data_IF_157651970614
#
_entry.id   IF_157651970614
#
_cell.length_a   1.000
_cell.length_b   1.000
_cell.length_c   1.000
_cell.angle_alpha   90.00
_cell.angle_beta   90.00
_cell.angle_gamma   90.00
#
_symmetry.space_group_name_H-M   'P 1'
#
loop_
_entity.id
_entity.type
_entity.pdbx_description
1 polymer ?
#
# COMPACT_ATOMS: atom_id res chain seq x y z
N UNK A 1 -20.12 16.05 -2.76
CA UNK A 1 -21.95 14.79 -2.87
C UNK A 1 -20.48 13.64 -2.64
N UNK A 2 -20.18 13.28 -1.39
CA UNK A 2 -19.45 11.97 -1.22
C UNK A 2 -19.81 10.72 -1.92
N UNK A 3 -19.64 9.87 -2.72
CA UNK A 3 -20.58 8.44 -3.03
C UNK A 3 -20.73 7.84 -2.20
N UNK A 4 -22.39 7.34 -1.60
CA UNK A 4 -22.90 6.13 -0.89
C UNK A 4 -21.99 4.87 -1.14
N UNK A 5 -21.40 4.69 -0.27
CA UNK A 5 -20.56 3.43 -0.05
C UNK A 5 -19.16 3.42 -0.55
N UNK A 6 -18.21 4.84 -0.76
CA UNK A 6 -17.35 5.03 -0.11
C UNK A 6 -16.68 4.94 1.14
N UNK A 7 -15.52 3.82 1.43
CA UNK A 7 -14.69 3.78 3.00
C UNK A 7 -14.26 4.90 3.42
N UNK A 8 -14.35 6.23 3.90
CA UNK A 8 -13.69 7.06 4.16
C UNK A 8 -12.44 6.91 4.79
N UNK A 9 -11.34 6.53 4.54
CA UNK A 9 -9.83 6.08 5.06
C UNK A 9 -9.38 7.21 5.10
N UNK A 10 -8.67 7.84 6.68
CA UNK A 10 -7.70 8.78 6.79
C UNK A 10 -6.45 8.69 6.27
N UNK A 11 -5.59 9.33 5.71
CA UNK A 11 -4.35 9.36 4.86
C UNK A 11 -3.50 9.57 6.61
N UNK A 12 -2.33 8.41 6.64
CA UNK A 12 -1.43 8.16 7.10
C UNK A 12 -0.04 8.88 7.40
N UNK A 13 -0.36 9.54 6.28
CA UNK A 13 1.11 10.45 6.05
C UNK A 13 1.21 11.30 6.38
N UNK A 14 1.99 11.58 7.64
CA UNK A 14 2.43 12.82 8.43
C UNK A 14 2.05 12.41 9.67
N UNK A 15 1.19 11.50 10.16
CA UNK A 15 1.03 10.89 11.34
C UNK A 15 1.87 9.54 11.28
N UNK A 16 3.34 9.16 10.89
CA UNK A 16 4.37 8.59 10.54
C UNK A 16 5.50 9.22 10.62
N UNK A 17 6.77 8.61 11.51
CA UNK A 17 8.10 9.36 10.69
C UNK A 17 7.97 9.44 9.34
N UNK A 18 8.65 10.31 8.81
CA UNK A 18 9.34 10.51 7.61
C UNK A 18 10.05 9.09 6.48
N UNK A 19 10.61 8.60 7.70
CA UNK A 19 11.55 7.19 7.14
C UNK A 19 10.49 5.87 7.51
N UNK A 20 9.39 6.16 8.18
CA UNK A 20 8.12 4.86 7.84
C UNK A 20 8.00 5.00 7.00
N UNK A 21 7.03 6.41 6.54
CA UNK A 21 6.43 7.08 5.23
C UNK A 21 7.27 6.08 3.98
N UNK A 22 8.37 6.68 3.68
CA UNK A 22 8.85 6.19 3.16
C UNK A 22 9.55 4.37 2.85
N UNK A 23 9.31 4.08 3.41
CA UNK A 23 9.41 2.43 3.52
C UNK A 23 8.03 2.09 3.07
N UNK A 24 7.04 2.61 3.98
CA UNK A 24 5.56 2.22 3.41
C UNK A 24 5.29 2.42 1.84
N UNK A 25 5.59 3.48 1.16
CA UNK A 25 6.02 3.48 -0.17
C UNK A 25 6.25 2.76 -1.00
N UNK A 26 7.67 2.43 -0.77
CA UNK A 26 8.82 1.36 -1.14
C UNK A 26 8.48 -0.11 -1.14
N UNK A 27 7.36 -0.14 0.27
CA UNK A 27 7.27 -1.88 0.33
C UNK A 27 5.81 -1.96 -0.74
N UNK A 28 4.71 -0.57 -0.54
CA UNK A 28 3.91 -1.29 -1.58
C UNK A 28 4.56 -1.00 -3.27
N UNK A 29 5.75 -0.26 -3.46
CA UNK A 29 6.00 -0.65 -5.14
C UNK A 29 6.66 -2.00 -5.68
N UNK A 30 7.12 -2.25 -4.11
CA UNK A 30 7.77 -3.57 -4.50
C UNK A 30 6.43 -4.61 -4.33
N UNK A 31 5.46 -4.65 -3.59
CA UNK A 31 4.17 -5.24 -3.80
C UNK A 31 3.83 -5.39 -5.80
N UNK A 32 3.58 -4.44 -6.05
CA UNK A 32 3.03 -3.78 -7.39
C UNK A 32 4.25 -4.63 -8.47
N UNK A 33 5.41 -4.90 -8.01
CA UNK A 33 6.53 -5.16 -9.29
C UNK A 33 6.23 -6.49 -8.81
N UNK A 34 6.47 -7.27 -7.85
CA UNK A 34 6.31 -8.89 -7.84
C UNK A 34 4.80 -9.04 -8.68
N UNK A 35 3.98 -8.73 -8.64
CA UNK A 35 2.51 -8.78 -9.23
C UNK A 35 2.83 -8.54 -10.90
N UNK A 36 3.56 -7.33 -11.03
CA UNK A 36 3.97 -7.35 -12.63
C UNK A 36 4.83 -8.57 -13.39
N UNK A 37 5.33 -9.05 -11.76
CA UNK A 37 6.53 -10.08 -12.43
C UNK A 37 6.44 -11.27 -12.44
N UNK A 38 4.38 -11.87 -11.88
CA UNK A 38 4.32 -13.07 -11.84
C UNK A 38 5.10 -13.47 -10.34
N UNK A 39 5.62 -12.91 -9.77
CA UNK A 39 5.90 -13.71 -7.89
C UNK A 39 4.66 -13.41 -6.87
N UNK A 40 3.72 -12.58 -7.01
CA UNK A 40 2.43 -12.84 -6.54
C UNK A 40 1.96 -14.49 -6.25
N UNK A 41 1.52 -14.64 -5.07
CA UNK A 41 0.97 -15.78 -5.00
C UNK A 41 -0.50 -15.09 -4.39
N UNK A 42 -1.30 -14.49 -4.87
CA UNK A 42 -2.41 -14.45 -4.58
C UNK A 42 -2.22 -13.55 -3.37
N UNK A 43 -3.07 -14.43 -1.90
CA UNK A 43 -2.48 -13.77 -0.66
C UNK A 43 -1.14 -14.15 0.14
N UNK A 44 -0.69 -15.03 -0.24
CA UNK A 44 0.29 -15.77 0.50
C UNK A 44 1.63 -15.05 -0.18
N UNK A 45 2.02 -14.74 -0.59
CA UNK A 45 3.29 -13.91 -1.09
C UNK A 45 3.70 -12.60 -0.06
N UNK A 46 4.91 -12.40 0.93
CA UNK A 46 4.93 -11.90 2.16
C UNK A 46 6.04 -11.24 2.08
N UNK A 47 5.90 -10.03 2.20
CA UNK A 47 7.10 -9.47 1.81
C UNK A 47 7.61 -8.15 3.40
#
# INVERSE_FOLDING_TARGET
>A
MAREGALQIKSIEGTVSDAEWQARVDLAACYRLCDSYGMSDMIYTHI
#
